data_IF_233812383449
#
_entry.id   IF_233812383449
#
_cell.length_a   1.000
_cell.length_b   1.000
_cell.length_c   1.000
_cell.angle_alpha   90.00
_cell.angle_beta   90.00
_cell.angle_gamma   90.00
#
_symmetry.space_group_name_H-M   'P 1'
#
loop_
_entity.id
_entity.type
_entity.pdbx_description
1 polymer ?
#
# COMPACT_ATOMS: atom_id res chain seq x y z
N UNK A 1 7.25 -15.48 -1.54
CA UNK A 1 7.55 -14.49 -0.91
C UNK A 1 8.69 -14.39 -0.10
N UNK A 2 9.34 -12.79 -0.25
CA UNK A 2 10.29 -12.42 -0.18
C UNK A 2 10.88 -13.29 1.09
N UNK A 3 12.57 -13.77 1.08
CA UNK A 3 13.35 -14.30 1.87
C UNK A 3 12.79 -14.27 3.60
N UNK A 4 13.09 -14.59 4.64
CA UNK A 4 12.93 -14.09 5.52
C UNK A 4 13.93 -13.08 5.99
N UNK A 5 14.99 -13.37 5.70
CA UNK A 5 16.01 -13.36 6.03
C UNK A 5 16.40 -11.81 5.77
N UNK A 6 15.63 -10.83 4.94
CA UNK A 6 15.37 -9.83 4.14
C UNK A 6 15.05 -8.91 5.56
N UNK A 7 14.39 -9.30 6.76
CA UNK A 7 13.40 -8.59 7.78
C UNK A 7 14.42 -8.86 8.96
N UNK A 8 14.47 -7.59 9.99
CA UNK A 8 15.25 -7.90 11.35
C UNK A 8 14.12 -8.46 12.05
N UNK A 9 13.15 -8.84 11.70
CA UNK A 9 12.02 -9.90 12.63
C UNK A 9 11.34 -10.30 11.65
N UNK A 10 11.24 -11.35 11.42
CA UNK A 10 10.40 -12.34 10.47
C UNK A 10 9.56 -12.77 11.35
N UNK A 11 9.27 -12.94 12.64
CA UNK A 11 7.86 -13.27 13.62
C UNK A 11 7.25 -12.10 13.53
N UNK A 12 7.62 -11.02 13.83
CA UNK A 12 6.50 -9.82 13.29
C UNK A 12 6.08 -9.83 12.46
N UNK A 13 6.61 -9.33 10.70
CA UNK A 13 6.26 -9.99 10.21
C UNK A 13 5.20 -10.97 9.56
N UNK A 14 5.54 -12.38 10.04
CA UNK A 14 4.42 -13.32 9.68
C UNK A 14 2.71 -12.87 10.83
N UNK A 15 3.33 -12.27 11.99
CA UNK A 15 1.90 -11.60 12.57
C UNK A 15 1.22 -11.03 12.37
N UNK A 16 2.05 -9.30 12.03
CA UNK A 16 1.22 -8.03 11.39
C UNK A 16 0.68 -8.98 9.59
N UNK A 17 1.58 -9.94 9.38
CA UNK A 17 0.55 -10.38 8.01
C UNK A 17 -0.74 -11.40 8.23
N UNK A 18 -0.95 -11.95 9.08
CA UNK A 18 -1.85 -13.05 9.79
C UNK A 18 -3.36 -11.53 10.24
N UNK A 19 -2.58 -10.67 11.36
CA UNK A 19 -3.62 -10.05 11.54
C UNK A 19 -4.05 -9.25 10.65
N UNK A 20 -3.45 -8.73 9.81
CA UNK A 20 -3.53 -8.03 8.68
C UNK A 20 -5.07 -8.66 7.63
N UNK A 21 -4.62 -9.71 7.29
CA UNK A 21 -5.42 -11.35 6.77
C UNK A 21 -6.96 -11.22 6.99
N UNK A 22 -6.76 -10.84 8.32
CA UNK A 22 -8.19 -11.63 9.03
C UNK A 22 -8.65 -10.24 9.32
N UNK A 23 -7.92 -9.07 9.11
CA UNK A 23 -8.61 -7.52 9.32
C UNK A 23 -9.50 -7.65 8.00
N UNK A 24 -10.66 -6.69 8.24
CA UNK A 24 -11.54 -6.55 7.25
C UNK A 24 -10.93 -4.92 6.55
N UNK A 25 -10.08 -4.52 7.22
CA UNK A 25 -9.18 -3.18 6.46
C UNK A 25 -8.49 -3.82 4.96
N UNK A 26 -8.41 -3.21 4.32
CA UNK A 26 -7.86 -3.37 2.44
C UNK A 26 -8.59 -4.39 1.80
N UNK A 27 -9.49 -5.02 2.61
CA UNK A 27 -9.89 -6.27 1.29
C UNK A 27 -10.80 -6.91 2.59
N UNK A 28 -11.66 -7.97 2.04
CA UNK A 28 -12.24 -8.87 2.34
C UNK A 28 -11.52 -9.96 3.98
N UNK A 29 -12.04 -9.98 5.04
CA UNK A 29 -11.17 -10.95 6.09
C UNK A 29 -11.09 -12.08 5.54
N UNK A 30 -9.74 -13.07 5.92
CA UNK A 30 -9.04 -14.10 5.56
C UNK A 30 -8.33 -13.62 4.16
N UNK A 31 -8.66 -12.95 3.60
CA UNK A 31 -7.85 -12.76 2.48
C UNK A 31 -6.97 -11.76 2.46
N UNK A 32 -5.93 -12.11 1.15
CA UNK A 32 -4.71 -11.11 0.94
C UNK A 32 -4.78 -10.50 -0.07
N UNK A 33 -5.22 -9.11 -0.20
CA UNK A 33 -5.09 -8.21 -1.24
C UNK A 33 -3.80 -6.65 -1.51
N UNK A 34 -4.05 -6.69 -2.53
CA UNK A 34 -2.99 -5.03 -2.78
C UNK A 34 -3.43 -4.08 -1.81
N UNK A 35 -4.48 -3.78 -1.33
CA UNK A 35 -4.74 -3.08 -0.06
C UNK A 35 -4.13 -3.26 1.46
N UNK A 36 -3.84 -4.41 1.27
CA UNK A 36 -3.33 -5.32 2.82
C UNK A 36 -1.90 -5.36 2.63
N UNK A 37 -1.24 -5.67 1.21
CA UNK A 37 0.16 -5.61 1.36
C UNK A 37 0.92 -4.06 1.60
N UNK A 38 -0.12 -3.37 0.97
CA UNK A 38 0.42 -1.71 1.62
C UNK A 38 0.62 -1.35 2.75
N UNK A 39 -0.86 -1.93 3.72
CA UNK A 39 -1.02 -1.32 4.98
C UNK A 39 0.37 -2.62 5.88
N UNK A 40 1.25 -3.75 5.19
CA UNK A 40 1.89 -4.20 6.16
C UNK A 40 2.78 -3.89 5.96
N UNK A 41 3.27 -3.17 5.30
CA UNK A 41 4.72 -2.71 5.20
C UNK A 41 4.89 -1.59 6.12
N UNK A 42 4.06 -0.64 6.18
CA UNK A 42 3.71 0.72 7.31
C UNK A 42 3.37 -0.06 8.52
N UNK A 43 2.78 -1.25 8.75
CA UNK A 43 2.43 -1.56 10.17
C UNK A 43 3.79 -2.38 10.47
N UNK A 44 4.86 -3.00 9.70
CA UNK A 44 5.34 -3.74 10.04
C UNK A 44 6.72 -2.55 10.95
N UNK A 45 7.34 -1.68 10.10
CA UNK A 45 7.82 -0.68 10.38
C UNK A 45 7.43 0.40 11.52
N UNK A 46 6.06 0.18 11.83
CA UNK A 46 5.36 1.16 12.55
C UNK A 46 5.96 0.24 14.27
N UNK A 47 5.83 -1.24 13.98
CA UNK A 47 5.67 -2.12 15.09
C UNK A 47 7.68 -2.14 15.24
N UNK A 48 8.83 -1.42 14.69
CA UNK A 48 10.07 -1.51 14.99
C UNK A 48 10.56 -2.52 13.96
N UNK A 49 10.02 -3.29 13.30
CA UNK A 49 10.25 -4.23 12.30
C UNK A 49 11.29 -3.33 10.84
N UNK A 50 12.41 -3.72 10.47
CA UNK A 50 13.16 -2.99 9.51
C UNK A 50 13.68 -4.10 8.45
N UNK A 51 14.31 -3.61 7.79
CA UNK A 51 15.11 -4.32 6.72
C UNK A 51 16.51 -4.71 7.27
N UNK A 52 16.87 -6.25 6.75
CA UNK A 52 18.59 -6.57 7.17
C UNK A 52 19.17 -6.21 5.92
N UNK A 53 18.39 -5.90 4.77
CA UNK A 53 19.67 -5.68 3.43
C UNK A 53 20.08 -4.12 3.81
N UNK A 54 20.92 -3.54 3.99
CA UNK A 54 21.67 -2.32 3.82
C UNK A 54 21.70 -1.63 2.53
N UNK A 55 21.42 0.02 2.52
CA UNK A 55 20.65 0.23 1.31
C UNK A 55 22.06 0.30 0.42
N UNK A 56 23.31 -0.10 0.33
CA UNK A 56 24.71 -0.52 -0.11
C UNK A 56 24.32 -1.64 -0.58
N UNK A 57 23.06 -2.96 -0.16
CA UNK A 57 23.17 -3.73 -1.13
C UNK A 57 21.93 -4.26 -1.50
N UNK A 58 21.53 -2.98 -2.13
CA UNK A 58 20.33 -3.17 -2.91
C UNK A 58 21.16 -3.83 -4.55
N UNK A 59 19.96 -4.95 -4.69
CA UNK A 59 19.81 -5.42 -6.27
C UNK A 59 20.03 -4.57 -7.25
N UNK A 60 20.06 -4.77 -8.42
CA UNK A 60 20.39 -3.96 -9.65
C UNK A 60 18.81 -3.13 -9.72
N UNK A 61 18.06 -3.91 -9.19
CA UNK A 61 16.24 -3.76 -9.78
C UNK A 61 15.49 -2.40 -8.96
N UNK A 62 16.20 -3.05 -7.67
CA UNK A 62 15.75 -1.62 -6.55
C UNK A 62 16.80 -0.79 -6.76
N UNK A 63 17.94 -0.50 -7.12
CA UNK A 63 19.23 0.75 -7.71
C UNK A 63 17.97 1.24 -9.28
N UNK A 64 17.88 0.69 -9.66
CA UNK A 64 16.83 0.74 -10.77
C UNK A 64 15.68 1.88 -10.54
N UNK A 65 15.09 1.34 -9.27
CA UNK A 65 13.81 2.03 -8.68
C UNK A 65 14.11 3.23 -8.29
N UNK A 66 14.98 3.45 -7.49
CA UNK A 66 15.50 4.38 -6.87
C UNK A 66 15.68 5.39 -7.63
N UNK A 67 16.95 5.18 -8.80
CA UNK A 67 16.96 6.01 -9.80
C UNK A 67 15.78 6.84 -10.61
N UNK A 68 15.05 6.19 -10.98
CA UNK A 68 13.75 6.16 -11.81
C UNK A 68 12.81 6.95 -10.83
N UNK A 69 12.76 6.94 -9.62
CA UNK A 69 11.87 7.70 -8.99
C UNK A 69 12.63 9.16 -8.33
N UNK A 70 14.08 8.95 -8.23
CA UNK A 70 14.97 10.39 -8.41
C UNK A 70 14.89 11.55 -9.47
N UNK A 71 14.59 10.25 -10.75
CA UNK A 71 14.37 11.55 -11.71
C UNK A 71 13.32 12.16 -11.77
N UNK A 72 13.97 13.50 -12.75
CA UNK A 72 12.48 14.69 -12.52
C UNK A 72 11.36 14.82 -13.69
N UNK A 73 10.85 13.69 -13.67
CA UNK A 73 9.47 13.39 -15.08
C UNK A 73 9.24 14.64 -15.10
N UNK A 74 8.84 14.76 -16.06
CA UNK A 74 8.29 15.86 -16.65
C UNK A 74 7.80 15.96 -18.18
N UNK A 75 6.46 17.10 -18.81
CA UNK A 75 6.18 17.17 -19.85
C UNK A 75 7.07 18.36 -20.82
N UNK A 76 7.65 18.26 -22.26
CA UNK A 76 8.18 19.19 -22.94
C UNK A 76 8.30 20.98 -22.46
N UNK A 77 7.11 21.02 -21.72
CA UNK A 77 7.17 22.55 -21.25
C UNK A 77 7.65 22.77 -19.19
N UNK A 78 7.95 21.68 -19.06
CA UNK A 78 8.75 21.68 -17.75
C UNK A 78 7.13 21.13 -16.37
N UNK A 79 6.32 20.20 -17.34
CA UNK A 79 5.10 20.22 -16.21
C UNK A 79 5.15 19.07 -15.67
N UNK A 80 4.70 18.93 -14.29
CA UNK A 80 4.46 17.60 -13.85
C UNK A 80 3.27 16.75 -13.96
N UNK A 81 2.60 17.81 -14.77
CA UNK A 81 1.12 16.93 -15.15
C UNK A 81 0.84 16.52 -16.74
N UNK A 82 0.80 15.46 -17.13
CA UNK A 82 1.33 15.21 -18.53
C UNK A 82 -0.85 15.25 -19.15
N UNK A 83 -1.75 14.74 -17.89
CA UNK A 83 -3.10 14.94 -18.78
C UNK A 83 -3.28 16.42 -18.54
N UNK A 84 -4.33 16.23 -20.05
CA UNK A 84 -5.04 17.57 -19.57
C UNK A 84 -6.45 17.60 -19.56
N UNK A 85 -7.21 18.64 -19.61
CA UNK A 85 -8.57 18.73 -19.65
C UNK A 85 -9.45 18.20 -20.46
N UNK A 86 -9.24 17.94 -21.82
CA UNK A 86 -9.54 17.58 -22.93
C UNK A 86 -9.24 16.09 -23.35
N UNK A 87 -8.75 15.26 -22.10
CA UNK A 87 -8.98 13.98 -21.97
C UNK A 87 -7.45 13.72 -23.11
N UNK A 88 -7.05 14.18 -23.41
CA UNK A 88 -5.54 14.02 -24.34
C UNK A 88 -4.38 13.90 -23.09
N UNK A 89 -3.24 13.30 -23.89
CA UNK A 89 -2.08 13.54 -22.39
C UNK A 89 -1.18 13.83 -23.28
N UNK A 90 0.16 14.63 -22.96
CA UNK A 90 1.23 14.99 -23.24
C UNK A 90 2.27 14.18 -23.01
N UNK A 91 3.09 13.97 -23.85
CA UNK A 91 4.64 12.94 -23.59
C UNK A 91 4.88 13.48 -22.00
N UNK A 92 5.07 12.05 -21.54
CA UNK A 92 5.88 12.45 -19.88
C UNK A 92 7.48 11.36 -20.11
N UNK A 93 8.43 12.46 -19.99
CA UNK A 93 9.65 12.04 -19.97
C UNK A 93 10.72 12.62 -18.78
N UNK A 94 11.93 12.06 -18.58
CA UNK A 94 12.46 12.59 -17.43
C UNK A 94 13.13 13.74 -18.37
N UNK A 95 13.89 15.08 -17.71
CA UNK A 95 14.01 15.92 -17.76
C UNK A 95 15.72 15.91 -18.32
N UNK A 96 16.51 14.94 -18.31
CA UNK A 96 17.79 14.93 -18.73
C UNK A 96 17.24 14.22 -20.06
N UNK A 97 16.18 13.66 -20.68
CA UNK A 97 15.92 13.02 -21.98
C UNK A 97 15.74 14.41 -22.86
N UNK A 98 14.84 14.90 -22.46
CA UNK A 98 14.30 16.75 -23.25
C UNK A 98 15.56 17.16 -23.59
N UNK A 99 16.70 17.48 -22.27
CA UNK A 99 17.39 18.02 -22.67
C UNK A 99 18.84 17.61 -23.92
N UNK A 100 18.49 16.27 -23.86
CA UNK A 100 19.32 15.52 -25.21
C UNK A 100 18.29 15.48 -26.65
N UNK A 101 17.15 16.34 -26.44
CA UNK A 101 16.73 16.17 -28.09
C UNK A 101 16.06 17.95 -28.42
N UNK A 102 16.48 17.89 -29.78
CA UNK A 102 16.04 19.38 -30.39
C UNK A 102 15.06 19.36 -29.99
N UNK A 103 14.19 21.04 -29.99
CA UNK A 103 12.71 20.91 -30.17
C UNK A 103 11.86 20.64 -30.94
N UNK A 104 12.22 20.61 -32.12
CA UNK A 104 11.52 20.09 -33.74
C UNK A 104 11.26 17.98 -32.98
N UNK A 105 12.23 17.38 -32.44
CA UNK A 105 11.72 16.44 -31.91
C UNK A 105 11.02 16.11 -30.59
N UNK A 106 11.24 17.51 -29.98
CA UNK A 106 10.27 17.47 -28.35
C UNK A 106 9.20 17.51 -29.08
N UNK A 107 8.53 18.00 -29.78
CA UNK A 107 7.10 18.67 -30.48
C UNK A 107 6.90 16.85 -31.42
N UNK A 108 7.96 16.97 -31.97
CA UNK A 108 7.70 15.62 -32.62
C UNK A 108 6.82 14.49 -31.51
N UNK A 109 7.26 14.00 -30.70
CA UNK A 109 7.38 12.73 -29.78
C UNK A 109 5.98 13.40 -29.03
N UNK A 110 5.72 14.09 -28.85
CA UNK A 110 4.87 15.44 -27.65
C UNK A 110 3.74 14.75 -28.35
N UNK A 111 3.63 15.47 -29.59
CA UNK A 111 2.45 15.76 -30.46
C UNK A 111 1.98 14.33 -31.10
N UNK A 112 3.03 13.09 -31.33
CA UNK A 112 2.41 11.84 -31.62
C UNK A 112 1.81 11.27 -30.49
N UNK A 113 2.08 11.47 -28.99
CA UNK A 113 1.69 11.12 -27.76
C UNK A 113 -0.24 12.28 -27.87
N UNK A 114 -0.09 13.22 -27.78
CA UNK A 114 -1.31 13.37 -28.51
C UNK A 114 -2.36 13.30 -29.16
N UNK A 115 -1.67 13.05 -30.42
CA UNK A 115 -2.61 12.83 -31.36
C UNK A 115 -3.42 11.10 -31.09
N UNK A 116 -2.49 10.49 -30.54
CA UNK A 116 -2.96 8.62 -30.37
C UNK A 116 -3.61 8.99 -28.91
N UNK A 117 -3.67 9.60 -28.20
CA UNK A 117 -4.26 10.10 -26.81
C UNK A 117 -5.47 9.87 -27.24
N UNK A 118 -6.00 10.78 -28.31
CA UNK A 118 -6.98 11.66 -28.97
C UNK A 118 -8.45 10.53 -30.00
N UNK A 119 -7.38 9.79 -30.38
CA UNK A 119 -7.54 8.16 -31.05
C UNK A 119 -8.12 7.43 -29.99
N UNK A 120 -7.87 7.47 -28.59
CA UNK A 120 -7.76 6.68 -27.06
C UNK A 120 -7.50 5.55 -26.82
N UNK A 121 -5.49 5.52 -27.35
CA UNK A 121 -5.15 4.78 -27.09
C UNK A 121 -4.35 5.05 -25.68
N UNK A 122 -4.26 4.06 -25.01
CA UNK A 122 -3.62 4.18 -23.46
C UNK A 122 -2.36 4.21 -23.84
N UNK A 123 -1.86 3.68 -24.54
CA UNK A 123 -0.24 3.15 -24.64
C UNK A 123 -0.30 3.92 -26.09
N UNK A 124 1.22 4.65 -26.08
CA UNK A 124 1.48 5.10 -27.68
C UNK A 124 2.82 5.01 -26.97
N UNK A 125 3.92 4.49 -28.03
CA UNK A 125 4.97 4.21 -28.14
C UNK A 125 5.88 5.98 -28.30
N UNK A 126 7.09 5.61 -27.64
CA UNK A 126 8.28 6.59 -27.63
C UNK A 126 8.66 6.66 -29.24
N UNK A 127 8.88 7.80 -29.80
CA UNK A 127 9.76 7.76 -31.05
C UNK A 127 11.29 7.58 -30.72
N UNK A 128 11.57 6.97 -31.90
CA UNK A 128 12.94 6.80 -32.28
C UNK A 128 14.36 7.80 -31.13
N UNK A 129 14.29 8.67 -31.31
CA UNK A 129 14.88 9.49 -30.58
C UNK A 129 14.68 9.51 -29.10
N UNK A 130 13.02 9.80 -28.95
CA UNK A 130 13.08 9.88 -27.27
C UNK A 130 13.32 8.33 -26.63
N UNK A 131 13.15 7.41 -27.08
CA UNK A 131 13.36 5.96 -27.28
C UNK A 131 15.10 6.13 -26.59
N UNK A 132 16.02 6.58 -27.65
CA UNK A 132 17.44 7.15 -27.57
C UNK A 132 17.85 7.96 -26.50
N UNK A 133 17.20 9.27 -26.46
CA UNK A 133 17.02 9.88 -25.08
C UNK A 133 17.29 9.45 -23.91
N UNK A 134 16.20 8.90 -23.87
CA UNK A 134 15.74 8.02 -22.34
C UNK A 134 16.53 7.22 -22.24
N UNK A 135 17.50 6.45 -22.89
CA UNK A 135 18.38 5.07 -22.67
C UNK A 135 19.90 5.84 -22.16
N UNK A 136 20.05 6.91 -23.02
CA UNK A 136 20.98 8.28 -22.55
C UNK A 136 20.91 8.86 -21.44
N UNK A 137 19.86 9.18 -21.13
CA UNK A 137 19.60 10.17 -20.00
C UNK A 137 19.77 9.08 -18.47
N UNK A 138 19.18 7.60 -18.75
CA UNK A 138 19.92 6.20 -17.67
C UNK A 138 21.16 6.12 -17.59
N UNK A 139 22.02 6.10 -18.63
CA UNK A 139 23.45 5.69 -18.71
C UNK A 139 23.68 7.13 -18.24
N UNK A 140 23.73 8.09 -18.77
CA UNK A 140 24.45 9.31 -17.90
C UNK A 140 24.15 9.32 -16.73
N UNK A 141 23.10 8.87 -15.68
CA UNK A 141 23.10 8.57 -14.34
C UNK A 141 23.83 7.66 -13.33
N UNK A 142 23.63 6.18 -14.19
CA UNK A 142 24.69 5.17 -13.57
C UNK A 142 26.16 5.89 -13.33
N UNK A 143 26.45 6.54 -14.51
CA UNK A 143 28.21 7.38 -14.79
C UNK A 143 28.27 8.41 -13.54
N UNK A 144 26.76 8.96 -13.35
CA UNK A 144 27.20 10.28 -11.88
C UNK A 144 26.88 9.43 -10.62
N UNK A 145 26.49 8.23 -10.24
CA UNK A 145 26.37 7.70 -9.24
C UNK A 145 27.60 6.62 -9.00
N UNK A 146 28.52 6.26 -9.77
CA UNK A 146 29.29 5.64 -9.59
C UNK A 146 30.61 7.00 -9.20
N UNK A 147 30.40 8.07 -9.28
CA UNK A 147 31.37 8.81 -8.64
C UNK A 147 30.92 9.68 -7.33
N UNK A 148 29.79 9.15 -7.06
CA UNK A 148 29.25 9.85 -5.55
C UNK A 148 29.50 8.56 -4.34
N UNK A 149 29.64 7.54 -5.03
CA UNK A 149 30.02 6.58 -3.90
C UNK A 149 31.57 6.48 -3.68
N UNK A 150 32.71 7.69 -4.11
CA UNK A 150 34.23 7.97 -4.15
C UNK A 150 34.57 8.95 -2.88
N UNK A 151 33.68 9.13 -2.46
CA UNK A 151 33.58 10.39 -1.56
C UNK A 151 33.45 10.21 0.25
N UNK A 152 33.45 8.54 0.83
CA UNK A 152 34.16 8.02 2.19
C UNK A 152 35.15 7.26 1.95
N UNK A 153 36.18 7.39 1.36
CA UNK A 153 37.42 6.36 1.78
C UNK A 153 38.37 7.31 1.54
N UNK A 154 38.79 8.17 2.54
CA UNK A 154 40.16 8.75 3.07
C UNK A 154 40.91 7.52 3.59
N UNK A 155 41.62 6.55 2.52
CA UNK A 155 42.88 5.72 3.24
C UNK A 155 42.95 4.68 4.16
N UNK A 156 42.93 3.82 2.85
CA UNK A 156 44.15 2.94 3.69
C UNK A 156 44.95 1.94 2.29
N UNK A 157 46.28 2.00 1.93
CA UNK A 157 46.84 1.73 0.63
C UNK A 157 46.97 0.16 0.80
N UNK A 158 47.45 -0.02 -0.90
CA UNK A 158 48.08 -1.30 -1.42
C UNK A 158 47.38 -2.32 -2.01
N UNK A 159 47.32 -2.18 -3.69
CA UNK A 159 47.80 -2.88 -4.32
C UNK A 159 47.29 -3.56 -5.46
N UNK A 160 47.88 -3.46 -6.65
CA UNK A 160 48.29 -4.21 -7.68
C UNK A 160 46.88 -4.38 -9.00
N UNK A 161 47.23 -3.84 -10.34
CA UNK A 161 47.18 -4.66 -11.38
C UNK A 161 46.39 -5.84 -11.37
N UNK A 162 45.28 -6.05 -12.09
CA UNK A 162 45.35 -7.18 -13.66
C UNK A 162 44.60 -6.30 -14.50
N UNK A 163 44.57 -6.05 -15.90
CA UNK A 163 43.98 -5.84 -16.93
C UNK A 163 43.38 -6.81 -17.34
N UNK A 164 41.84 -7.29 -17.61
CA UNK A 164 41.48 -7.98 -18.65
C UNK A 164 40.30 -7.62 -19.18
N UNK A 165 40.45 -7.30 -20.21
CA UNK A 165 39.85 -6.96 -21.09
C UNK A 165 38.64 -8.54 -21.85
N UNK A 166 37.36 -8.46 -21.56
CA UNK A 166 36.91 -9.27 -21.61
C UNK A 166 35.25 -8.82 -22.56
N UNK A 167 35.47 -9.01 -23.70
CA UNK A 167 34.68 -8.17 -24.86
C UNK A 167 32.61 -9.26 -24.49
N UNK A 168 31.64 -9.15 -24.29
CA UNK A 168 31.05 -9.51 -24.16
C UNK A 168 29.86 -9.42 -25.27
N UNK A 169 30.15 -10.06 -26.07
CA UNK A 169 29.21 -10.19 -27.49
C UNK A 169 27.68 -10.67 -27.19
N UNK A 170 26.90 -9.52 -28.13
CA UNK A 170 25.73 -9.61 -27.97
C UNK A 170 25.05 -11.00 -28.75
N UNK A 171 24.48 -12.28 -28.63
CA UNK A 171 23.73 -12.70 -29.68
C UNK A 171 22.46 -12.88 -28.97
N UNK A 172 21.42 -12.61 -29.33
CA UNK A 172 20.19 -12.51 -29.44
C UNK A 172 19.65 -13.87 -30.34
N UNK A 173 19.05 -14.78 -29.97
CA UNK A 173 17.66 -15.19 -30.88
C UNK A 173 16.74 -15.73 -30.04
N UNK A 174 15.69 -15.89 -30.43
CA UNK A 174 14.73 -16.37 -30.51
C UNK A 174 14.85 -18.21 -30.13
N UNK A 175 13.78 -18.57 -29.19
CA UNK A 175 12.91 -19.84 -29.96
C UNK A 175 11.53 -19.89 -28.92
N UNK A 176 10.56 -19.63 -30.14
CA UNK A 176 9.09 -19.78 -30.29
C UNK A 176 9.20 -21.53 -30.00
N UNK A 177 8.65 -22.05 -29.04
CA UNK A 177 8.02 -23.66 -29.34
C UNK A 177 6.71 -23.42 -27.77
N UNK A 178 5.72 -23.96 -28.84
CA UNK A 178 4.16 -24.14 -27.86
C UNK A 178 4.29 -25.35 -26.85
N UNK A 179 3.26 -24.68 -25.63
CA UNK A 179 2.64 -26.04 -25.53
C UNK A 179 0.92 -25.71 -24.72
N UNK A 180 -0.07 -26.29 -25.76
CA UNK A 180 -1.42 -25.59 -25.30
C UNK A 180 -1.72 -27.08 -24.39
N UNK A 181 -2.58 -26.84 -23.38
CA UNK A 181 -3.30 -27.52 -23.33
C UNK A 181 -5.13 -26.75 -22.79
N UNK A 182 -5.99 -27.03 -23.41
CA UNK A 182 -7.14 -26.33 -23.70
C UNK A 182 -8.29 -27.39 -22.05
N UNK A 183 -8.75 -26.90 -21.42
CA UNK A 183 -10.36 -26.78 -21.56
C UNK A 183 -10.99 -26.33 -21.58
N UNK A 184 -12.07 -26.04 -22.59
CA UNK A 184 -13.85 -25.55 -22.82
C UNK A 184 -14.58 -25.93 -21.21
N UNK A 185 -15.41 -24.82 -20.88
CA UNK A 185 -16.55 -25.17 -20.36
C UNK A 185 -17.74 -24.05 -20.68
N UNK A 186 -18.06 -24.14 -21.95
CA UNK A 186 -19.55 -23.31 -22.27
C UNK A 186 -20.17 -23.70 -21.78
N UNK A 187 -21.13 -22.53 -21.24
CA UNK A 187 -23.06 -22.72 -21.07
C UNK A 187 -23.45 -21.51 -20.85
N UNK A 188 -24.08 -20.60 -21.88
CA UNK A 188 -25.12 -19.86 -21.63
C UNK A 188 -25.99 -19.72 -20.43
N UNK A 189 -26.24 -18.41 -20.88
CA UNK A 189 -27.65 -17.88 -20.88
C UNK A 189 -28.84 -17.89 -19.99
N UNK A 190 -29.11 -16.62 -19.50
CA UNK A 190 -30.27 -16.20 -18.95
C UNK A 190 -30.34 -14.52 -18.50
N UNK A 191 -31.19 -13.79 -19.88
CA UNK A 191 -31.52 -12.46 -19.25
C UNK A 191 -32.68 -12.19 -18.25
N UNK A 192 -32.65 -11.41 -17.42
CA UNK A 192 -33.46 -10.84 -16.75
C UNK A 192 -33.96 -9.14 -17.11
N UNK A 193 -34.40 -8.63 -17.57
CA UNK A 193 -34.38 -7.17 -17.68
C UNK A 193 -35.11 -6.62 -16.77
N UNK A 194 -34.95 -5.43 -15.80
CA UNK A 194 -35.81 -4.77 -15.16
C UNK A 194 -35.73 -3.29 -15.42
N UNK A 195 -36.44 -2.66 -15.96
CA UNK A 195 -36.34 -0.98 -16.35
C UNK A 195 -36.72 -0.23 -15.00
N UNK A 196 -35.67 0.87 -14.48
CA UNK A 196 -36.09 1.81 -14.14
C UNK A 196 -35.14 2.96 -14.20
N UNK A 197 -35.83 3.68 -14.89
CA UNK A 197 -35.62 5.55 -15.28
C UNK A 197 -36.06 5.63 -13.93
N UNK A 198 -35.06 7.22 -13.54
CA UNK A 198 -35.19 8.25 -12.98
C UNK A 198 -34.23 9.45 -13.77
N UNK A 199 -34.17 10.13 -14.25
CA UNK A 199 -33.19 11.02 -14.79
C UNK A 199 -33.08 12.44 -13.72
N UNK A 200 -31.89 12.53 -12.99
CA UNK A 200 -31.73 14.05 -13.50
C UNK A 200 -30.47 14.31 -13.53
N UNK A 201 -29.73 15.41 -14.06
CA UNK A 201 -28.44 15.78 -14.51
C UNK A 201 -28.51 17.42 -13.95
N UNK A 202 -27.38 18.33 -13.61
CA UNK A 202 -26.64 18.22 -12.87
C UNK A 202 -26.15 19.90 -11.91
N UNK A 203 -25.53 19.95 -11.25
CA UNK A 203 -24.78 21.01 -10.87
C UNK A 203 -25.38 21.75 -9.45
N UNK A 204 -24.28 21.98 -8.48
CA UNK A 204 -23.58 23.52 -7.80
C UNK A 204 -22.43 23.47 -7.19
N UNK A 205 -21.51 24.49 -7.80
CA UNK A 205 -20.07 24.13 -7.38
C UNK A 205 -19.93 25.15 -6.25
N UNK A 206 -19.58 24.26 -4.76
CA UNK A 206 -19.30 25.01 -3.74
C UNK A 206 -17.53 25.82 -3.15
N UNK A 207 -17.63 27.10 -3.76
CA UNK A 207 -15.86 27.57 -3.32
C UNK A 207 -16.02 27.53 -1.93
N UNK A 208 -14.69 27.78 -1.22
CA UNK A 208 -14.29 27.43 0.03
C UNK A 208 -13.98 28.92 0.97
N UNK A 209 -14.74 29.10 2.07
CA UNK A 209 -13.97 30.15 2.89
C UNK A 209 -13.08 30.16 3.85
N UNK A 210 -12.18 30.99 4.12
CA UNK A 210 -10.77 31.48 4.51
C UNK A 210 -11.40 31.70 6.54
N UNK A 211 -10.08 31.18 6.58
CA UNK A 211 -10.00 31.43 8.58
C UNK A 211 -10.04 32.50 9.33
N UNK A 212 -10.43 32.38 10.55
CA UNK A 212 -9.61 33.05 12.10
C UNK A 212 -10.49 34.41 12.35
N UNK A 213 -10.51 34.72 13.65
CA UNK A 213 -8.90 34.02 14.54
C UNK A 213 -9.48 33.97 16.01
N UNK A 214 -8.61 33.43 17.03
CA UNK A 214 -8.40 33.65 18.26
C UNK A 214 -9.71 34.26 19.28
N UNK A 215 -9.35 33.55 20.55
CA UNK A 215 -9.84 33.74 21.90
C UNK A 215 -9.59 32.60 23.16
N UNK A 216 -8.32 32.86 23.82
CA UNK A 216 -7.87 31.95 25.15
C UNK A 216 -9.29 32.30 26.22
N UNK A 217 -9.36 31.93 27.12
CA UNK A 217 -8.67 32.15 28.62
C UNK A 217 -8.35 30.61 29.33
N UNK A 218 -7.08 30.77 30.33
CA UNK A 218 -6.72 30.35 31.50
C UNK A 218 -8.09 30.25 32.45
N UNK A 219 -7.95 29.27 33.53
CA UNK A 219 -7.21 29.17 34.04
C UNK A 219 -8.12 27.81 35.02
N UNK A 220 -7.65 26.74 35.57
CA UNK A 220 -7.72 26.01 36.97
C UNK A 220 -7.38 24.70 37.38
N UNK A 221 -6.37 24.57 38.33
CA UNK A 221 -6.25 23.24 38.63
C UNK A 221 -6.70 22.58 39.86
N UNK A 222 -6.98 21.62 40.19
CA UNK A 222 -6.87 20.68 41.14
C UNK A 222 -6.05 19.61 41.65
N UNK A 223 -5.46 19.56 42.24
CA UNK A 223 -4.12 18.80 42.77
C UNK A 223 -4.77 17.52 43.67
N UNK A 224 -3.91 16.51 43.87
CA UNK A 224 -4.25 15.51 44.77
C UNK A 224 -2.84 14.29 44.35
N UNK A 225 -2.89 14.16 45.48
CA UNK A 225 -0.76 13.51 45.38
C UNK A 225 -1.22 12.25 45.97
N UNK A 226 0.06 11.57 45.42
CA UNK A 226 0.32 10.56 46.12
C UNK A 226 1.48 9.84 45.20
N UNK A 227 3.07 10.10 45.94
CA UNK A 227 4.37 9.56 46.03
C UNK A 227 4.36 8.36 44.91
N UNK A 228 5.82 8.67 44.53
CA UNK A 228 7.20 7.42 43.96
C UNK A 228 6.63 5.95 44.32
N UNK A 229 6.99 5.20 43.44
CA UNK A 229 8.44 4.58 43.35
C UNK A 229 9.09 4.72 42.09
N UNK A 230 10.25 5.02 41.90
CA UNK A 230 11.13 4.41 40.94
C UNK A 230 11.94 3.35 40.51
N UNK A 231 11.77 2.37 38.98
CA UNK A 231 12.23 1.97 38.85
C UNK A 231 12.81 2.18 37.23
N UNK A 232 13.97 2.38 36.90
CA UNK A 232 14.57 2.52 35.68
C UNK A 232 14.42 1.81 34.21
N UNK A 233 14.08 2.64 33.23
CA UNK A 233 14.25 1.84 31.94
C UNK A 233 12.88 1.20 30.95
N UNK A 234 13.00 2.03 29.98
CA UNK A 234 12.70 1.37 29.02
C UNK A 234 11.58 2.35 28.45
N UNK A 235 12.07 3.48 27.04
CA UNK A 235 11.41 4.10 26.14
C UNK A 235 9.86 3.57 26.46
N UNK A 236 8.80 4.53 26.37
CA UNK A 236 7.80 4.54 26.27
C UNK A 236 7.42 4.47 24.55
N UNK A 237 7.83 2.95 23.70
CA UNK A 237 7.45 2.99 22.31
C UNK A 237 6.41 1.82 21.98
N UNK A 238 5.07 2.54 21.88
CA UNK A 238 4.82 3.13 23.70
C UNK A 238 4.74 2.38 24.84
N UNK A 239 5.43 1.00 24.92
CA UNK A 239 6.03 -0.08 26.16
C UNK A 239 4.15 -0.23 27.10
N UNK A 240 3.31 0.22 26.58
CA UNK A 240 2.06 0.17 27.37
C UNK A 240 1.00 0.12 26.96
N UNK A 241 0.65 -1.12 26.27
CA UNK A 241 -0.27 -1.95 25.67
C UNK A 241 -0.18 -3.20 26.31
N UNK A 242 -0.15 -3.56 27.80
CA UNK A 242 -0.27 -4.53 28.03
C UNK A 242 -1.13 -5.93 27.35
N UNK A 243 -0.13 -6.87 26.98
CA UNK A 243 -0.50 -7.72 25.53
C UNK A 243 -1.77 -8.88 26.38
N UNK A 244 -1.92 -8.34 27.39
CA UNK A 244 -3.23 -8.97 28.42
C UNK A 244 -4.55 -9.03 27.76
N UNK A 245 -5.22 -10.24 27.99
CA UNK A 245 -6.38 -10.73 27.62
C UNK A 245 -7.03 -9.67 28.49
N UNK A 246 -8.11 -9.24 28.17
CA UNK A 246 -8.86 -7.95 28.71
C UNK A 246 -10.01 -8.88 29.36
N UNK A 247 -10.24 -10.54 28.83
CA UNK A 247 -11.67 -10.98 29.40
C UNK A 247 -11.05 -12.61 28.61
N UNK A 248 -12.13 -13.59 29.34
CA UNK A 248 -12.21 -14.90 29.12
C UNK A 248 -12.42 -14.85 27.33
N UNK A 249 -11.67 -15.30 26.18
CA UNK A 249 -12.24 -15.72 24.83
C UNK A 249 -13.47 -16.53 25.28
N UNK A 250 -14.24 -16.28 23.89
CA UNK A 250 -15.68 -16.75 23.73
C UNK A 250 -14.65 -18.05 22.88
N UNK A 251 -15.89 -19.11 22.77
CA UNK A 251 -16.08 -20.39 21.91
C UNK A 251 -16.91 -20.27 21.08
N UNK A 252 -16.94 -21.38 20.39
CA UNK A 252 -18.26 -22.22 19.68
C UNK A 252 -19.48 -22.54 20.86
N UNK A 253 -18.67 -23.23 22.03
CA UNK A 253 -20.00 -23.27 23.27
C UNK A 253 -20.30 -22.31 24.35
N UNK A 254 -19.23 -21.50 24.29
CA UNK A 254 -19.58 -20.23 25.09
C UNK A 254 -19.71 -18.92 24.16
N UNK A 255 -20.80 -18.56 24.01
CA UNK A 255 -21.32 -17.46 23.52
C UNK A 255 -21.98 -16.59 23.96
N UNK A 256 -21.70 -15.16 23.78
CA UNK A 256 -22.57 -13.94 24.49
C UNK A 256 -23.66 -13.43 23.97
N UNK A 257 -24.39 -13.24 24.69
CA UNK A 257 -25.68 -12.53 24.47
C UNK A 257 -26.31 -11.29 24.15
N UNK A 258 -27.19 -11.32 23.42
CA UNK A 258 -27.32 -10.01 22.65
C UNK A 258 -27.39 -8.91 23.98
N UNK A 259 -26.67 -7.65 23.48
CA UNK A 259 -26.83 -6.45 24.39
C UNK A 259 -25.61 -6.66 25.05
N UNK A 260 -24.89 -7.93 25.04
CA UNK A 260 -23.46 -7.78 25.77
C UNK A 260 -22.37 -7.16 25.46
N UNK A 261 -21.60 -6.56 26.58
CA UNK A 261 -20.31 -6.15 26.57
C UNK A 261 -19.43 -6.61 26.23
N UNK A 262 -18.38 -6.37 25.13
CA UNK A 262 -17.84 -7.68 24.26
C UNK A 262 -16.31 -6.65 23.65
N UNK A 263 -15.29 -7.27 23.60
CA UNK A 263 -13.84 -6.67 23.51
C UNK A 263 -13.48 -8.23 22.76
N UNK A 264 -12.92 -6.97 21.45
CA UNK A 264 -11.98 -7.59 20.04
C UNK A 264 -10.85 -6.81 19.83
N UNK A 265 -9.93 -7.50 19.12
CA UNK A 265 -8.22 -7.28 18.82
C UNK A 265 -8.25 -6.03 17.37
N UNK A 266 -8.04 -5.00 17.56
CA UNK A 266 -8.07 -4.23 16.45
C UNK A 266 -6.81 -3.04 16.48
N UNK A 267 -6.04 -3.33 15.07
CA UNK A 267 -5.32 -2.18 15.56
C UNK A 267 -5.42 -0.65 15.76
N UNK A 268 -5.23 -0.21 17.05
CA UNK A 268 -3.51 -0.97 17.75
C UNK A 268 -3.81 -1.10 19.33
N UNK A 269 -4.67 -2.00 18.97
CA UNK A 269 -5.26 -2.52 20.33
C UNK A 269 -6.46 -3.53 20.17
N UNK A 270 -7.40 -2.90 21.85
CA UNK A 270 -8.68 -3.87 22.01
C UNK A 270 -9.70 -2.65 21.45
N UNK A 271 -10.80 -3.19 21.05
CA UNK A 271 -11.92 -2.41 20.83
C UNK A 271 -13.02 -2.51 21.76
N UNK A 272 -13.92 -2.25 22.65
CA UNK A 272 -14.81 -2.01 22.99
C UNK A 272 -15.81 -2.18 22.04
N UNK A 273 -16.86 -2.50 22.68
CA UNK A 273 -18.40 -2.61 22.01
C UNK A 273 -19.68 -3.53 22.33
N UNK A 274 -20.46 -3.54 21.94
CA UNK A 274 -21.92 -4.37 21.87
C UNK A 274 -21.93 -5.40 21.23
N UNK A 275 -22.98 -6.56 21.68
CA UNK A 275 -23.59 -7.78 20.72
C UNK A 275 -25.12 -7.49 20.19
N UNK A 276 -24.38 -7.27 19.36
CA UNK A 276 -25.87 -6.87 18.08
C UNK A 276 -26.64 -8.08 17.97
N UNK A 277 -26.23 -9.04 17.81
CA UNK A 277 -26.61 -10.36 17.50
C UNK A 277 -25.82 -11.96 17.37
N UNK A 278 -26.10 -12.84 17.26
CA UNK A 278 -25.33 -13.88 17.23
C UNK A 278 -25.55 -15.16 16.04
N UNK A 279 -25.18 -15.08 15.10
CA UNK A 279 -25.40 -15.86 13.90
C UNK A 279 -25.24 -16.95 14.06
N UNK A 280 -26.22 -17.76 13.64
CA UNK A 280 -26.41 -19.53 13.46
C UNK A 280 -26.53 -20.07 12.33
N UNK A 281 -26.72 -19.07 11.29
CA UNK A 281 -27.47 -19.18 9.98
C UNK A 281 -26.89 -17.93 9.09
N UNK A 282 -26.06 -18.35 8.00
CA UNK A 282 -26.11 -17.03 6.66
C UNK A 282 -27.14 -16.15 6.67
N UNK A 283 -26.71 -14.81 7.26
CA UNK A 283 -27.69 -13.92 6.99
C UNK A 283 -26.70 -12.23 6.55
N UNK A 284 -27.49 -11.69 5.83
CA UNK A 284 -27.08 -10.00 5.59
C UNK A 284 -27.24 -9.26 6.35
N UNK A 285 -26.39 -8.68 6.75
CA UNK A 285 -25.84 -7.86 7.80
C UNK A 285 -24.96 -6.47 6.94
N UNK A 286 -25.37 -5.47 7.40
CA UNK A 286 -24.84 -4.33 7.09
C UNK A 286 -24.57 -4.39 5.36
N UNK A 287 -25.24 -5.14 4.83
CA UNK A 287 -24.91 -5.16 2.95
C UNK A 287 -24.24 -6.12 2.72
N UNK A 288 -23.61 -6.81 3.38
CA UNK A 288 -22.36 -8.02 3.66
C UNK A 288 -23.39 -9.20 3.66
N UNK A 289 -23.13 -10.52 2.79
CA UNK A 289 -23.93 -11.90 3.29
C UNK A 289 -22.45 -12.49 4.35
N UNK A 290 -22.99 -12.72 5.37
CA UNK A 290 -22.19 -13.30 6.50
C UNK A 290 -22.29 -14.89 6.37
N UNK A 291 -21.41 -16.13 6.01
CA UNK A 291 -21.73 -17.34 6.27
C UNK A 291 -21.45 -17.74 7.44
N UNK A 292 -22.71 -18.27 8.39
CA UNK A 292 -22.51 -18.62 9.57
C UNK A 292 -23.73 -19.72 9.70
N UNK A 293 -22.95 -20.61 10.89
CA UNK A 293 -23.55 -22.10 10.69
C UNK A 293 -23.65 -22.52 12.63
N UNK A 294 -24.53 -23.32 12.68
CA UNK A 294 -24.23 -24.09 14.34
C UNK A 294 -22.57 -24.36 14.75
N UNK A 295 -22.32 -24.93 13.79
CA UNK A 295 -20.56 -25.55 14.04
C UNK A 295 -19.79 -23.84 13.91
N UNK A 296 -20.34 -23.09 12.92
CA UNK A 296 -19.17 -21.71 12.84
C UNK A 296 -19.90 -20.49 13.14
N UNK A 297 -20.45 -20.52 14.56
CA UNK A 297 -21.22 -19.25 14.98
C UNK A 297 -20.94 -17.57 14.59
N UNK A 298 -21.44 -16.79 13.71
CA UNK A 298 -20.86 -15.17 13.95
C UNK A 298 -21.46 -14.40 14.59
N UNK A 299 -20.82 -13.58 15.41
CA UNK A 299 -20.97 -12.69 16.24
C UNK A 299 -20.84 -11.28 15.59
N UNK A 300 -22.05 -10.51 15.75
CA UNK A 300 -22.22 -9.39 15.08
C UNK A 300 -22.12 -8.19 16.46
N UNK A 301 -21.41 -7.21 15.98
CA UNK A 301 -21.06 -6.20 16.93
C UNK A 301 -20.84 -4.89 16.51
N UNK A 302 -21.21 -4.04 17.45
CA UNK A 302 -21.55 -2.66 16.95
C UNK A 302 -19.77 -2.04 17.97
N UNK A 303 -18.94 -1.26 17.36
CA UNK A 303 -17.98 -0.63 18.25
C UNK A 303 -18.80 0.57 18.77
N UNK A 304 -18.09 0.70 20.20
CA UNK A 304 -18.83 1.85 20.86
C UNK A 304 -17.98 3.11 20.79
N UNK A 305 -16.83 3.11 20.05
CA UNK A 305 -16.46 4.01 19.65
C UNK A 305 -16.40 4.62 18.51
N UNK A 306 -16.72 3.72 17.63
CA UNK A 306 -16.89 4.30 15.99
C UNK A 306 -18.55 4.01 15.35
N UNK A 307 -19.06 3.66 16.12
CA UNK A 307 -20.54 3.00 15.79
C UNK A 307 -20.37 2.25 14.58
N UNK A 308 -19.76 1.42 14.05
CA UNK A 308 -19.54 0.82 13.04
C UNK A 308 -19.84 -0.64 13.42
N UNK A 309 -21.12 -1.54 12.36
CA UNK A 309 -20.88 -2.70 12.40
C UNK A 309 -19.97 -3.39 11.83
N UNK A 310 -19.69 -4.74 13.19
CA UNK A 310 -17.81 -5.89 11.93
C UNK A 310 -18.83 -7.08 12.62
N UNK A 311 -18.02 -8.45 12.13
CA UNK A 311 -18.38 -9.29 12.04
C UNK A 311 -17.27 -10.08 12.80
N UNK A 312 -17.47 -11.10 13.97
CA UNK A 312 -16.09 -11.76 14.28
C UNK A 312 -16.63 -13.36 14.53
N UNK A 313 -15.60 -14.15 14.80
CA UNK A 313 -15.87 -15.35 15.40
C UNK A 313 -15.45 -15.09 17.23
N UNK A 314 -16.81 -16.44 17.84
CA UNK A 314 -16.56 -16.51 19.20
C UNK A 314 -15.08 -16.08 19.70
N UNK A 315 -13.95 -17.17 18.85
CA UNK A 315 -12.69 -17.28 19.52
C UNK A 315 -11.66 -15.49 19.09
N UNK A 316 -12.27 -14.50 18.48
CA UNK A 316 -11.52 -13.52 18.58
C UNK A 316 -12.41 -12.35 19.37
N UNK A 317 -13.53 -12.77 20.28
CA UNK A 317 -13.78 -11.93 21.29
C UNK A 317 -13.68 -12.24 22.72
N UNK A 318 -13.73 -10.89 23.37
CA UNK A 318 -13.53 -11.38 24.87
C UNK A 318 -14.14 -10.61 25.80
N UNK A 319 -15.06 -11.42 27.11
CA UNK A 319 -16.31 -10.85 27.22
C UNK A 319 -15.82 -11.62 28.15
N UNK A 320 -16.64 -11.54 29.69
CA UNK A 320 -17.40 -12.07 31.32
C UNK A 320 -18.83 -12.30 30.86
N UNK A 321 -19.31 -13.22 31.77
CA UNK A 321 -20.38 -13.70 31.59
C UNK A 321 -21.47 -12.92 32.03
#
# INVERSE_FOLDING_TARGET
>A
MPPKDKYTDPELRDEVKEELKQSEKGGAPGQWSAGKAQMMASEYKKRGGDYTTDKSQKDESQQNLSNWGDEEWQTKEGSGHAKKEDGTEKRYLPKKAWEQMSEKEKEETDRKKQEESKEGKQYVENTGKAKESRKKANEDQDEEDDDDDDDDEELDAAAKDDEDEEEFIDDGEANDEDDEEDEDVEAEGEADADEGEDDAKPGEKRKPKKQQPNGTPKKQKSSSNSNSNKSNGKTIGSKHMDATEPAPRGSADRLPKKGQHIQWKAMPGYVDGEVVEVLTQGKNVDGKSVKASKEDPKIVLKSSSSGKICVHKPEACFFED
#
